data_IF_029297570520
#
_entry.id   IF_029297570520
#
_cell.length_a   1.000
_cell.length_b   1.000
_cell.length_c   1.000
_cell.angle_alpha   90.00
_cell.angle_beta   90.00
_cell.angle_gamma   90.00
#
_symmetry.space_group_name_H-M   'P 1'
#
loop_
_entity.id
_entity.type
_entity.pdbx_description
1 polymer ?
#
# COMPACT_ATOMS: atom_id res chain seq x y z
N UNK A 1 20.94 5.83 0.47
CA UNK A 1 20.00 5.04 0.56
C UNK A 1 18.75 6.00 -0.40
N UNK A 2 18.19 5.32 -1.56
CA UNK A 2 17.05 6.37 -1.73
C UNK A 2 15.99 6.31 -0.89
N UNK A 3 15.39 7.40 -0.48
CA UNK A 3 14.36 7.54 -0.02
C UNK A 3 13.20 7.33 -0.66
N UNK A 4 12.02 6.59 -0.25
CA UNK A 4 10.93 6.27 -1.11
C UNK A 4 10.24 7.44 -2.13
N UNK A 5 9.77 7.21 -2.65
CA UNK A 5 8.97 7.96 -3.46
C UNK A 5 8.03 9.02 -2.76
N UNK A 6 7.36 8.82 -1.75
CA UNK A 6 6.57 9.02 -0.47
C UNK A 6 7.01 10.22 -0.32
N UNK A 7 8.62 9.86 0.48
CA UNK A 7 9.05 10.58 1.79
C UNK A 7 9.91 11.93 0.53
N UNK A 8 10.29 11.81 0.10
CA UNK A 8 10.90 12.62 -1.52
C UNK A 8 9.87 13.83 -1.29
N UNK A 9 8.81 13.33 -1.90
CA UNK A 9 7.16 14.33 -1.81
C UNK A 9 7.47 15.31 -0.69
N UNK A 10 6.95 14.59 0.67
CA UNK A 10 6.93 15.73 1.95
C UNK A 10 8.22 16.50 1.98
N UNK A 11 9.63 15.78 1.88
CA UNK A 11 10.55 17.14 1.15
C UNK A 11 10.47 18.01 0.23
N UNK A 12 10.02 18.17 -0.51
CA UNK A 12 10.10 18.90 -2.07
C UNK A 12 9.22 20.35 -1.22
N UNK A 13 9.99 21.14 -1.25
CA UNK A 13 9.55 23.04 -1.35
C UNK A 13 8.76 23.07 -2.36
N UNK A 14 7.59 23.64 -1.96
CA UNK A 14 6.55 23.80 -3.16
C UNK A 14 4.88 24.45 -2.83
N UNK A 15 4.26 25.02 -3.65
CA UNK A 15 3.06 25.68 -2.97
C UNK A 15 2.52 24.42 -2.24
N UNK A 16 1.32 24.75 -1.72
CA UNK A 16 0.31 23.87 -0.91
C UNK A 16 -0.66 23.14 -2.29
N UNK A 17 -0.97 24.02 -3.32
CA UNK A 17 -1.52 23.45 -4.76
C UNK A 17 -0.94 22.60 -5.22
N UNK A 18 0.82 22.19 -5.39
CA UNK A 18 1.50 21.36 -5.72
C UNK A 18 1.99 20.07 -4.92
N UNK A 19 1.96 20.56 -3.59
CA UNK A 19 1.89 19.57 -2.41
C UNK A 19 0.63 18.35 -2.48
N UNK A 20 -0.31 18.55 -2.60
CA UNK A 20 -1.80 18.03 -2.94
C UNK A 20 -1.14 17.34 -4.20
N UNK A 21 -0.93 17.58 -5.35
CA UNK A 21 -0.64 16.77 -6.66
C UNK A 21 0.58 15.68 -6.22
N UNK A 22 1.42 16.05 -5.57
CA UNK A 22 2.46 15.22 -5.64
C UNK A 22 2.00 14.07 -4.11
N UNK A 23 1.17 14.56 -3.15
CA UNK A 23 0.57 13.13 -2.35
C UNK A 23 -0.37 12.39 -3.48
N UNK A 24 -1.31 13.17 -4.35
CA UNK A 24 -1.94 12.12 -4.89
C UNK A 24 -0.66 11.40 -6.07
N UNK A 25 -0.19 11.86 -6.17
CA UNK A 25 1.18 11.10 -7.26
C UNK A 25 2.09 9.59 -6.62
N UNK A 26 2.41 10.35 -5.33
CA UNK A 26 2.67 9.27 -3.92
C UNK A 26 1.81 8.14 -3.71
N UNK A 27 0.54 8.34 -3.12
CA UNK A 27 -0.30 7.51 -2.81
C UNK A 27 -0.93 6.77 -3.88
N UNK A 28 -1.17 7.40 -5.17
CA UNK A 28 -2.03 6.53 -6.35
C UNK A 28 -3.49 7.62 -6.01
N UNK A 29 -4.10 7.00 -4.67
CA UNK A 29 -5.57 7.81 -4.46
C UNK A 29 -5.37 8.09 -3.02
N UNK A 30 -6.28 9.01 -2.92
CA UNK A 30 -6.52 9.53 -1.33
C UNK A 30 -7.42 10.37 -1.33
N UNK A 31 -8.11 10.29 0.01
CA UNK A 31 -9.49 10.78 0.27
C UNK A 31 -9.20 12.33 0.82
N UNK A 32 -10.11 13.15 0.78
CA UNK A 32 -10.30 14.43 1.22
C UNK A 32 -9.99 14.84 2.71
N UNK A 33 -10.19 13.60 3.65
CA UNK A 33 -9.46 13.57 4.43
C UNK A 33 -8.45 13.31 5.20
N UNK A 34 -7.95 12.20 4.28
CA UNK A 34 -6.27 11.75 4.14
C UNK A 34 -5.75 13.38 4.01
N UNK A 35 -6.28 13.87 2.63
CA UNK A 35 -4.99 15.12 2.26
C UNK A 35 -5.16 16.32 3.58
N UNK A 36 -6.28 16.30 4.38
CA UNK A 36 -6.69 16.99 5.14
C UNK A 36 -5.71 16.94 6.76
N UNK A 37 -5.71 15.89 6.67
CA UNK A 37 -4.57 15.46 8.04
C UNK A 37 -3.24 15.29 7.11
N UNK A 38 -2.34 15.63 6.08
CA UNK A 38 -0.95 15.00 5.55
C UNK A 38 -0.54 16.39 5.62
N UNK A 39 -1.19 17.69 5.00
CA UNK A 39 -1.33 18.33 4.67
C UNK A 39 -1.53 19.27 5.83
N UNK A 40 -1.82 18.71 6.77
CA UNK A 40 -2.69 19.67 8.48
C UNK A 40 -3.62 20.99 8.18
N UNK A 41 -4.38 20.55 7.18
CA UNK A 41 -5.41 21.97 6.75
C UNK A 41 -6.80 20.78 6.95
N UNK A 42 -7.72 22.06 6.60
CA UNK A 42 -9.90 21.78 7.13
C UNK A 42 -9.43 21.18 5.71
N UNK A 43 -10.78 20.11 5.83
CA UNK A 43 -11.21 19.17 4.11
C UNK A 43 -12.18 20.36 3.20
N UNK A 44 -12.37 21.35 4.19
CA UNK A 44 -13.13 22.67 2.83
C UNK A 44 -11.96 23.35 1.89
N UNK A 45 -10.94 23.05 2.87
CA UNK A 45 -9.56 23.70 2.12
C UNK A 45 -9.24 22.61 1.16
N UNK A 46 -9.05 21.59 1.07
CA UNK A 46 -8.48 20.57 0.14
C UNK A 46 -9.62 20.97 -1.00
N UNK A 47 -10.82 20.81 -0.56
CA UNK A 47 -12.10 21.05 -1.58
C UNK A 47 -11.64 22.36 -2.60
N UNK A 48 -11.28 23.07 -1.76
CA UNK A 48 -11.31 24.27 -2.40
C UNK A 48 -9.76 24.15 -3.38
N UNK A 49 -8.62 23.48 -2.67
CA UNK A 49 -7.63 23.69 -3.80
C UNK A 49 -7.82 22.53 -5.01
N UNK A 50 -8.14 21.53 -5.09
CA UNK A 50 -9.04 20.77 -5.96
C UNK A 50 -10.20 21.59 -6.77
N UNK A 51 -10.62 22.28 -6.71
CA UNK A 51 -11.91 23.34 -7.72
C UNK A 51 -11.01 24.07 -8.18
N UNK A 52 -9.91 25.25 -7.50
CA UNK A 52 -8.93 25.88 -7.90
C UNK A 52 -7.86 25.26 -9.27
N UNK A 53 -6.83 24.00 -8.90
CA UNK A 53 -6.25 23.09 -9.72
C UNK A 53 -7.33 23.11 -10.93
N UNK A 54 -8.14 22.65 -10.50
CA UNK A 54 -9.12 22.20 -12.01
C UNK A 54 -9.54 23.21 -12.79
N UNK A 55 -9.81 24.19 -12.25
CA UNK A 55 -9.76 25.51 -13.28
C UNK A 55 -9.10 25.72 -14.49
N UNK A 56 -7.51 25.28 -14.74
CA UNK A 56 -6.78 25.08 -15.04
C UNK A 56 -6.23 24.02 -16.16
N UNK A 57 -7.41 22.97 -15.92
CA UNK A 57 -7.06 21.66 -16.67
C UNK A 57 -7.73 20.70 -15.89
N UNK A 58 -7.41 19.74 -16.06
CA UNK A 58 -7.73 17.66 -15.07
C UNK A 58 -6.53 17.64 -14.85
N UNK A 59 -6.41 18.55 -13.39
CA UNK A 59 -5.29 18.46 -12.33
C UNK A 59 -6.02 17.77 -11.34
N UNK A 60 -6.61 17.14 -10.94
CA UNK A 60 -7.50 16.29 -10.39
C UNK A 60 -8.69 15.60 -10.73
N UNK A 61 -8.63 14.37 -10.70
CA UNK A 61 -10.06 13.25 -10.70
C UNK A 61 -10.79 13.65 -9.54
N UNK A 62 -12.08 13.53 -9.73
CA UNK A 62 -12.82 13.04 -8.29
C UNK A 62 -13.72 11.67 -8.36
N UNK A 63 -13.42 11.01 -7.33
CA UNK A 63 -13.82 9.66 -7.64
C UNK A 63 -15.15 9.61 -6.96
N UNK A 64 -16.40 9.80 -7.34
CA UNK A 64 -17.48 9.37 -6.51
C UNK A 64 -18.39 8.42 -6.50
N UNK A 65 -19.30 7.46 -5.50
CA UNK A 65 -20.17 6.30 -5.84
C UNK A 65 -21.27 6.68 -6.82
N UNK A 66 -21.42 5.86 -6.82
CA UNK A 66 -22.61 5.97 -8.05
C UNK A 66 -23.68 6.98 -8.02
N UNK A 67 -24.48 7.56 -9.01
CA UNK A 67 -25.24 8.92 -8.73
C UNK A 67 -26.67 8.71 -7.85
N UNK A 68 -26.89 7.55 -7.27
CA UNK A 68 -28.46 7.65 -6.85
C UNK A 68 -28.37 8.71 -5.48
N UNK A 69 -28.87 9.49 -5.27
CA UNK A 69 -28.80 9.99 -3.83
C UNK A 69 -29.02 9.33 -2.80
N UNK A 70 -29.82 8.28 -2.86
CA UNK A 70 -30.41 7.10 -1.65
C UNK A 70 -28.79 6.55 -1.47
N UNK A 71 -27.81 6.05 -2.67
CA UNK A 71 -26.65 5.19 -2.35
C UNK A 71 -25.69 6.59 -1.96
N UNK A 72 -25.64 7.41 -2.12
CA UNK A 72 -24.77 8.70 -1.75
C UNK A 72 -25.09 9.25 -0.22
N UNK A 73 -26.58 9.10 0.47
CA UNK A 73 -26.49 8.74 1.55
C UNK A 73 -26.10 7.71 2.40
N UNK A 74 -26.38 6.90 1.69
CA UNK A 74 -26.19 5.44 2.66
C UNK A 74 -24.17 5.11 2.51
N UNK A 75 -23.60 5.49 1.58
CA UNK A 75 -22.26 5.85 1.70
C UNK A 75 -21.62 7.25 2.22
N UNK A 76 -22.32 8.11 3.03
CA UNK A 76 -21.50 8.85 3.42
C UNK A 76 -20.95 8.76 4.47
N UNK A 77 -20.05 8.82 4.36
CA UNK A 77 -18.99 8.52 5.98
C UNK A 77 -18.60 7.19 5.86
N UNK A 78 -18.56 6.31 5.03
CA UNK A 78 -17.65 4.83 4.22
C UNK A 78 -16.28 5.27 3.76
N UNK A 79 -15.59 4.21 4.37
CA UNK A 79 -13.91 4.12 3.49
C UNK A 79 -14.31 4.59 2.27
N UNK A 80 -12.93 4.94 1.56
CA UNK A 80 -13.06 5.25 -0.08
C UNK A 80 -14.41 5.46 -0.76
N UNK A 81 -15.40 6.49 0.03
CA UNK A 81 -16.50 6.83 -0.96
C UNK A 81 -16.20 8.05 -1.51
N UNK A 82 -15.57 8.63 -1.04
CA UNK A 82 -14.69 9.97 -2.01
C UNK A 82 -13.47 9.82 -1.76
N UNK A 83 -12.91 9.73 -3.01
CA UNK A 83 -11.30 9.82 -3.41
C UNK A 83 -10.99 10.63 -4.60
N UNK A 84 -9.79 11.12 -4.48
CA UNK A 84 -9.19 11.67 -4.97
C UNK A 84 -7.78 10.98 -6.17
N UNK A 85 -7.81 11.37 -7.53
CA UNK A 85 -6.45 10.53 -8.23
C UNK A 85 -5.78 11.96 -9.05
N UNK A 86 -4.30 11.82 -9.42
CA UNK A 86 -4.22 12.83 -10.02
C UNK A 86 -4.63 12.62 -11.72
N UNK A 87 -5.04 13.87 -12.55
CA UNK A 87 -5.87 13.63 -13.41
C UNK A 87 -4.19 14.15 -14.79
N UNK A 88 -4.40 14.08 -16.08
CA UNK A 88 -3.31 14.19 -16.88
C UNK A 88 -2.67 15.54 -16.77
N UNK A 89 -3.37 16.32 -16.22
CA UNK A 89 -2.45 17.93 -16.47
C UNK A 89 -1.72 17.47 -15.35
N UNK A 90 -2.29 17.40 -14.03
CA UNK A 90 -1.93 17.11 -12.99
C UNK A 90 -0.35 16.39 -13.09
N UNK A 91 -0.68 15.26 -13.49
CA UNK A 91 0.62 14.39 -14.06
C UNK A 91 1.81 14.97 -14.33
N UNK A 92 1.94 15.67 -15.88
CA UNK A 92 2.80 17.01 -15.87
C UNK A 92 3.13 17.87 -14.99
N UNK A 93 2.62 18.13 -14.53
CA UNK A 93 3.02 18.92 -13.18
C UNK A 93 3.98 18.19 -12.02
N UNK A 94 3.29 17.06 -11.98
CA UNK A 94 4.55 16.36 -10.93
C UNK A 94 5.58 15.79 -11.74
N UNK A 95 5.49 15.46 -12.93
CA UNK A 95 6.62 15.02 -13.67
C UNK A 95 7.95 16.61 -14.04
N UNK A 96 7.52 17.44 -14.08
CA UNK A 96 8.68 18.79 -14.04
C UNK A 96 8.45 19.09 -12.55
N UNK A 97 7.96 18.85 -11.53
CA UNK A 97 8.45 18.87 -10.21
C UNK A 97 9.33 18.40 -9.56
N UNK A 98 9.08 17.13 -9.81
CA UNK A 98 10.39 15.85 -9.82
C UNK A 98 11.56 15.61 -10.57
N UNK A 99 11.27 16.03 -11.91
CA UNK A 99 12.34 15.86 -13.09
C UNK A 99 12.24 14.39 -13.47
N UNK A 100 11.36 13.40 -13.41
CA UNK A 100 10.94 12.12 -14.08
C UNK A 100 9.74 12.21 -15.08
N UNK A 101 9.97 10.80 -15.62
CA UNK A 101 9.24 10.46 -16.49
C UNK A 101 7.94 9.59 -15.77
N UNK A 102 6.54 9.67 -15.76
CA UNK A 102 6.26 9.23 -14.56
C UNK A 102 4.79 8.30 -15.28
N UNK A 103 5.27 7.09 -14.87
CA UNK A 103 3.98 5.80 -14.87
C UNK A 103 3.36 5.53 -13.80
N UNK A 104 2.42 7.07 -14.27
CA UNK A 104 1.13 6.57 -13.05
C UNK A 104 0.23 6.16 -13.77
N UNK A 105 -0.31 4.94 -12.97
CA UNK A 105 -1.37 4.21 -13.44
C UNK A 105 -2.73 3.99 -12.43
N UNK A 106 -3.46 4.73 -11.82
CA UNK A 106 -4.42 4.33 -11.16
C UNK A 106 -5.74 3.43 -11.39
N UNK A 107 -6.09 3.09 -11.13
CA UNK A 107 -6.99 1.57 -11.31
C UNK A 107 -8.40 2.34 -10.27
N UNK A 108 -9.56 2.77 -10.95
CA UNK A 108 -10.42 3.48 -10.51
C UNK A 108 -11.48 2.23 -9.28
N UNK A 109 -11.27 0.94 -10.03
CA UNK A 109 -11.89 -0.22 -9.32
C UNK A 109 -11.42 -0.62 -7.61
N UNK A 110 -10.30 -0.15 -7.34
CA UNK A 110 -9.45 -0.28 -6.28
C UNK A 110 -10.04 0.60 -5.22
N UNK A 111 -10.66 1.95 -5.05
CA UNK A 111 -10.08 2.89 -3.99
C UNK A 111 -10.54 2.58 -2.65
N UNK A 112 -11.38 1.82 -2.07
CA UNK A 112 -11.11 1.22 -0.63
C UNK A 112 -9.72 0.59 -0.59
N UNK A 113 -9.28 -0.04 -1.93
CA UNK A 113 -7.68 -0.64 -1.17
C UNK A 113 -6.35 1.05 -0.98
N UNK A 114 -6.60 1.70 -1.76
CA UNK A 114 -6.38 2.98 -2.06
C UNK A 114 -6.22 3.94 -0.50
N UNK A 115 -7.91 3.56 -0.40
CA UNK A 115 -8.06 4.41 1.18
C UNK A 115 -7.21 3.61 2.30
N UNK A 116 -7.45 2.30 2.59
CA UNK A 116 -6.78 1.47 3.94
C UNK A 116 -4.92 1.80 3.57
N UNK A 117 -4.59 2.13 2.54
CA UNK A 117 -3.09 2.30 2.31
C UNK A 117 -2.86 3.90 3.39
N UNK A 118 -3.44 4.46 2.10
CA UNK A 118 -3.41 5.84 2.91
C UNK A 118 -3.75 5.87 4.41
N UNK A 119 -5.17 5.62 4.49
CA UNK A 119 -5.28 5.39 6.24
C UNK A 119 -3.96 4.81 6.98
N UNK A 120 -3.41 3.83 6.77
CA UNK A 120 -2.67 3.53 7.49
C UNK A 120 -1.15 4.32 7.44
N UNK A 121 -1.06 4.91 6.59
CA UNK A 121 -0.07 5.96 6.62
C UNK A 121 -0.33 7.69 7.58
N UNK A 122 -1.45 7.65 7.57
CA UNK A 122 -2.07 8.90 7.70
C UNK A 122 -2.35 8.61 9.48
N UNK A 123 -2.55 7.39 10.02
CA UNK A 123 -2.80 6.81 11.68
C UNK A 123 -1.49 6.94 12.23
N UNK A 124 -0.33 6.59 11.27
CA UNK A 124 1.61 6.38 12.23
C UNK A 124 1.68 8.30 12.00
N UNK A 125 1.38 8.85 10.65
CA UNK A 125 1.59 10.17 10.63
C UNK A 125 0.85 11.04 11.75
N UNK A 126 -0.33 10.76 12.21
CA UNK A 126 -1.14 11.68 13.09
C UNK A 126 -0.98 11.10 14.55
N UNK A 127 -0.05 9.87 14.48
CA UNK A 127 0.55 9.54 16.26
C UNK A 127 2.13 10.42 16.39
N UNK A 128 2.83 10.20 15.03
CA UNK A 128 4.46 10.75 15.27
C UNK A 128 4.23 12.59 15.05
N UNK A 129 3.68 13.08 14.26
CA UNK A 129 3.87 14.01 13.88
C UNK A 129 4.39 14.38 12.61
N UNK A 130 4.74 15.51 12.16
CA UNK A 130 5.71 15.46 10.76
C UNK A 130 7.20 15.33 10.88
N UNK A 131 7.61 16.37 12.21
CA UNK A 131 9.09 16.12 11.67
C UNK A 131 9.31 14.30 12.34
N UNK A 132 9.07 13.42 13.19
CA UNK A 132 9.18 12.33 13.89
C UNK A 132 8.55 11.51 12.59
N UNK A 133 7.42 11.81 11.27
CA UNK A 133 7.32 10.69 10.60
C UNK A 133 8.92 10.51 9.35
N UNK A 134 9.58 12.06 9.54
CA UNK A 134 10.06 12.51 8.42
C UNK A 134 11.45 11.50 8.95
N UNK A 135 11.80 11.88 10.16
CA UNK A 135 13.01 10.90 10.27
C UNK A 135 13.60 9.33 10.63
N UNK A 136 11.81 8.94 11.54
CA UNK A 136 11.80 7.28 11.53
C UNK A 136 10.87 6.35 10.51
N UNK A 137 10.27 7.15 9.92
CA UNK A 137 9.10 6.06 8.50
C UNK A 137 10.14 6.82 6.91
N UNK A 138 10.34 5.20 6.88
CA UNK A 138 10.65 5.03 5.29
C UNK A 138 9.76 4.26 4.80
N UNK A 139 8.75 4.86 3.72
CA UNK A 139 7.60 4.46 2.96
C UNK A 139 7.78 4.23 1.34
N UNK A 140 7.22 3.31 1.57
CA UNK A 140 7.61 2.83 -0.32
C UNK A 140 6.19 2.03 -0.33
N UNK A 141 6.05 2.98 -1.84
CA UNK A 141 4.65 1.95 -2.70
C UNK A 141 4.48 1.14 -2.96
N UNK A 142 3.35 0.21 -3.38
CA UNK A 142 3.01 -1.26 -4.02
C UNK A 142 4.19 -1.56 -5.08
N UNK A 143 4.05 -0.57 -5.92
CA UNK A 143 5.02 -0.33 -6.99
C UNK A 143 6.83 -0.38 -6.33
N UNK A 144 7.20 0.35 -5.59
CA UNK A 144 9.17 0.50 -4.90
C UNK A 144 8.87 -0.79 -4.00
N UNK A 145 7.34 -1.48 -2.97
CA UNK A 145 7.69 -2.90 -2.51
C UNK A 145 7.69 -4.11 -3.81
N UNK A 146 7.26 -3.97 -4.50
CA UNK A 146 6.98 -5.39 -5.47
C UNK A 146 8.66 -4.98 -6.46
N UNK A 147 9.00 -4.01 -6.43
CA UNK A 147 10.58 -4.19 -7.26
C UNK A 147 11.60 -4.65 -6.55
N UNK A 148 11.36 -4.15 -4.87
CA UNK A 148 12.12 -4.72 -3.76
C UNK A 148 12.65 -5.62 -3.72
N UNK A 149 11.10 -6.72 -4.09
CA UNK A 149 11.18 -7.90 -3.65
C UNK A 149 11.38 -8.70 -5.09
N UNK A 150 11.13 -8.17 -6.25
CA UNK A 150 11.49 -8.58 -7.66
C UNK A 150 13.04 -8.75 -7.76
N UNK A 151 13.58 -7.85 -7.16
CA UNK A 151 14.89 -7.03 -7.12
C UNK A 151 15.97 -8.40 -6.36
N UNK A 152 15.34 -8.17 -4.94
CA UNK A 152 15.86 -9.62 -4.19
C UNK A 152 15.90 -11.10 -4.84
N UNK A 153 14.40 -11.32 -5.60
CA UNK A 153 14.85 -12.46 -6.64
C UNK A 153 15.31 -12.56 -7.73
N UNK A 154 15.53 -11.86 -8.51
CA UNK A 154 16.10 -11.47 -8.97
C UNK A 154 17.78 -12.04 -8.99
N UNK A 155 18.34 -11.37 -8.01
CA UNK A 155 19.85 -11.18 -7.99
C UNK A 155 19.86 -12.80 -7.47
N UNK A 156 18.82 -13.45 -6.00
CA UNK A 156 19.30 -14.80 -6.03
C UNK A 156 19.02 -15.66 -6.47
N UNK A 157 18.13 -16.15 -7.46
CA UNK A 157 17.09 -16.99 -8.42
C UNK A 157 17.31 -16.70 -9.87
N UNK A 158 16.68 -15.35 -10.04
CA UNK A 158 16.02 -14.85 -11.32
C UNK A 158 17.47 -15.08 -12.37
N UNK A 159 18.61 -14.75 -12.05
CA UNK A 159 19.91 -14.85 -12.94
C UNK A 159 20.30 -15.99 -13.80
N UNK A 160 19.97 -16.85 -12.64
CA UNK A 160 20.34 -18.31 -13.79
C UNK A 160 19.25 -18.74 -14.37
N UNK A 161 18.54 -18.07 -14.20
CA UNK A 161 16.93 -18.43 -15.25
C UNK A 161 17.27 -17.87 -16.90
N UNK A 162 18.32 -18.43 -17.93
CA UNK A 162 18.35 -18.35 -19.08
C UNK A 162 17.05 -18.14 -20.34
N UNK A 163 16.13 -19.12 -19.67
CA UNK A 163 14.54 -19.09 -20.44
C UNK A 163 13.90 -17.74 -19.66
N UNK A 164 13.44 -16.94 -21.08
CA UNK A 164 12.73 -15.90 -20.60
C UNK A 164 11.29 -16.04 -20.64
N UNK A 165 11.03 -17.35 -20.83
CA UNK A 165 9.48 -17.38 -20.58
C UNK A 165 9.17 -18.34 -19.37
N UNK A 166 10.15 -19.09 -18.58
CA UNK A 166 10.48 -19.41 -17.59
C UNK A 166 10.88 -18.42 -16.58
N UNK A 167 11.25 -17.54 -16.77
CA UNK A 167 11.88 -16.36 -15.89
C UNK A 167 10.96 -15.62 -15.35
N UNK A 168 9.57 -15.10 -16.89
CA UNK A 168 8.49 -14.60 -16.57
C UNK A 168 7.58 -15.09 -15.69
N UNK A 169 7.71 -16.40 -15.99
CA UNK A 169 6.39 -16.93 -15.41
C UNK A 169 6.65 -17.06 -13.82
N UNK A 170 8.15 -17.16 -13.57
CA UNK A 170 8.69 -17.20 -12.37
C UNK A 170 8.46 -16.08 -11.08
N UNK A 171 8.81 -14.61 -12.27
CA UNK A 171 8.69 -13.39 -11.44
C UNK A 171 7.16 -13.18 -11.53
N UNK A 172 6.39 -13.57 -12.41
CA UNK A 172 4.42 -13.18 -12.02
C UNK A 172 4.22 -14.25 -10.78
N UNK A 173 4.77 -14.89 -10.22
CA UNK A 173 4.83 -15.97 -8.91
C UNK A 173 5.01 -15.41 -7.68
N UNK A 174 5.92 -14.13 -7.53
CA UNK A 174 5.93 -13.42 -7.16
C UNK A 174 4.94 -12.68 -6.20
N UNK A 175 5.10 -12.67 -4.55
CA UNK A 175 4.27 -11.87 -3.97
C UNK A 175 4.60 -10.30 -4.32
N UNK A 176 3.25 -10.07 -4.42
CA UNK A 176 3.37 -7.94 -4.86
C UNK A 176 2.70 -7.22 -3.38
N UNK A 177 3.47 -7.19 -2.21
CA UNK A 177 2.71 -6.50 -1.22
C UNK A 177 2.65 -5.46 -1.40
N UNK A 178 1.27 -4.49 -0.96
CA UNK A 178 0.80 -3.30 -1.21
C UNK A 178 1.30 -2.55 -0.46
N UNK A 179 2.71 -2.18 0.34
CA UNK A 179 3.75 -1.42 0.80
C UNK A 179 4.71 -2.23 1.30
N UNK A 180 6.24 -1.34 1.25
CA UNK A 180 6.98 -1.87 2.24
C UNK A 180 6.74 -0.43 3.26
N UNK A 181 6.99 -0.64 4.50
CA UNK A 181 7.64 0.52 5.17
C UNK A 181 8.85 0.03 6.36
N UNK A 182 9.70 1.03 6.98
CA UNK A 182 11.01 1.10 7.86
C UNK A 182 10.08 1.97 9.01
N UNK A 183 10.22 1.55 10.08
CA UNK A 183 9.90 2.33 11.37
C UNK A 183 11.16 2.34 11.85
N UNK A 184 11.91 3.47 12.43
CA UNK A 184 13.16 3.32 13.22
C UNK A 184 14.34 2.37 12.63
N UNK A 185 14.33 2.01 11.25
CA UNK A 185 14.99 0.60 10.55
C UNK A 185 14.35 -0.79 10.44
N UNK A 186 13.49 -0.79 11.22
CA UNK A 186 13.10 -1.76 11.34
C UNK A 186 12.10 -2.22 10.09
N UNK A 187 12.44 -2.99 8.79
CA UNK A 187 11.55 -2.95 7.66
C UNK A 187 10.43 -4.03 7.86
N UNK A 188 9.33 -3.87 7.01
CA UNK A 188 7.72 -4.81 6.86
C UNK A 188 7.27 -4.40 5.64
N UNK A 189 6.43 -5.41 5.11
CA UNK A 189 5.78 -5.85 4.17
C UNK A 189 4.92 -5.62 4.90
N UNK A 190 3.45 -4.63 4.38
CA UNK A 190 2.46 -4.19 4.44
C UNK A 190 1.18 -4.74 3.34
N UNK A 191 -0.09 -5.76 3.75
CA UNK A 191 -0.77 -6.04 3.07
C UNK A 191 -2.34 -4.94 3.67
N UNK A 192 -2.88 -4.78 2.63
CA UNK A 192 -4.39 -4.05 3.35
C UNK A 192 -5.54 -4.94 2.83
N UNK A 193 -5.90 -5.90 3.28
CA UNK A 193 -7.14 -6.69 3.39
C UNK A 193 -8.36 -5.79 3.59
N UNK A 194 -9.66 -5.32 2.44
CA UNK A 194 -10.75 -4.28 2.36
C UNK A 194 -11.75 -5.68 2.47
N UNK A 195 -11.53 -6.79 3.19
CA UNK A 195 -12.54 -7.83 3.02
C UNK A 195 -13.26 -8.28 2.08
N UNK A 196 -13.08 -7.96 1.01
CA UNK A 196 -13.52 -7.79 -0.31
C UNK A 196 -12.86 -9.48 -1.17
N UNK A 197 -12.05 -10.01 -0.42
CA UNK A 197 -11.25 -10.90 -0.98
C UNK A 197 -11.68 -11.90 -0.24
N UNK A 198 -12.11 -13.51 -0.71
CA UNK A 198 -12.45 -14.67 -0.23
C UNK A 198 -11.35 -14.64 0.45
N UNK A 199 -11.30 -15.65 1.80
CA UNK A 199 -10.10 -16.37 2.08
C UNK A 199 -10.32 -17.78 1.97
N UNK A 200 -11.84 -18.21 1.74
CA UNK A 200 -11.71 -20.08 1.76
C UNK A 200 -12.69 -19.71 0.35
N UNK A 201 -13.06 -20.92 -0.29
CA UNK A 201 -13.75 -21.21 -1.57
C UNK A 201 -12.99 -20.71 -2.84
N UNK A 202 -13.53 -20.70 -3.91
CA UNK A 202 -13.13 -20.17 -5.68
C UNK A 202 -13.02 -18.59 -5.68
N UNK A 203 -13.06 -17.98 -4.82
CA UNK A 203 -12.46 -16.24 -4.89
C UNK A 203 -11.23 -16.39 -3.89
N UNK A 204 -10.76 -17.56 -3.42
CA UNK A 204 -10.33 -17.32 -2.32
C UNK A 204 -8.57 -17.17 -2.80
N UNK A 205 -7.78 -15.90 -1.70
CA UNK A 205 -7.16 -15.00 -3.09
C UNK A 205 -5.93 -14.41 -1.63
N UNK A 206 -6.81 -14.45 -0.56
CA UNK A 206 -5.43 -14.03 0.96
C UNK A 206 -4.73 -15.31 0.97
N UNK A 207 -5.33 -16.59 1.10
CA UNK A 207 -4.86 -17.58 1.45
C UNK A 207 -3.04 -18.27 0.33
N UNK A 208 -3.49 -18.43 -0.47
CA UNK A 208 -2.75 -18.39 -2.17
C UNK A 208 -1.61 -16.96 -1.48
N UNK A 209 -1.88 -16.26 -1.32
CA UNK A 209 -1.24 -14.70 -1.25
C UNK A 209 -0.17 -14.95 -0.15
N UNK A 210 -0.53 -15.62 1.28
CA UNK A 210 0.23 -16.12 2.56
C UNK A 210 0.93 -17.28 1.88
N UNK A 211 0.78 -18.07 0.69
CA UNK A 211 1.73 -19.50 0.58
C UNK A 211 2.42 -18.75 -0.28
N UNK A 212 2.45 -17.76 -1.23
CA UNK A 212 3.63 -17.33 -1.82
C UNK A 212 4.34 -16.38 -1.35
N UNK A 213 4.17 -16.04 -0.04
CA UNK A 213 5.38 -15.69 0.71
C UNK A 213 5.74 -16.12 1.48
N UNK A 214 5.16 -17.66 1.86
CA UNK A 214 6.02 -18.66 2.74
C UNK A 214 7.32 -19.18 1.89
N UNK A 215 6.53 -19.27 0.63
CA UNK A 215 7.56 -20.06 -0.51
C UNK A 215 8.89 -19.33 -0.69
N UNK A 216 8.40 -17.70 -1.05
CA UNK A 216 9.44 -16.77 -1.57
C UNK A 216 10.56 -16.35 -0.40
N UNK A 217 10.02 -15.97 0.76
CA UNK A 217 10.76 -15.86 1.76
C UNK A 217 11.83 -16.69 2.01
N UNK A 218 11.09 -17.92 2.27
CA UNK A 218 12.44 -19.08 2.72
C UNK A 218 13.37 -18.72 0.91
N UNK A 219 12.80 -19.11 0.04
CA UNK A 219 13.84 -18.86 -0.67
C UNK A 219 14.73 -18.03 -0.87
N UNK A 220 14.40 -16.98 -0.41
CA UNK A 220 15.22 -15.53 -0.29
C UNK A 220 15.72 -15.39 1.37
N UNK A 221 15.43 -16.18 2.23
CA UNK A 221 16.25 -16.16 3.53
C UNK A 221 15.69 -14.80 3.80
N UNK A 222 14.82 -14.07 3.67
CA UNK A 222 14.23 -13.02 4.27
C UNK A 222 13.37 -13.07 5.08
N UNK A 223 13.48 -12.28 6.48
CA UNK A 223 12.99 -12.70 7.66
C UNK A 223 11.70 -11.46 8.28
N UNK A 224 11.91 -10.41 6.95
CA UNK A 224 11.19 -8.91 6.99
C UNK A 224 9.47 -9.74 7.51
N UNK A 225 9.19 -9.09 8.59
CA UNK A 225 7.35 -9.00 8.91
C UNK A 225 6.99 -8.77 7.64
N UNK A 226 5.61 -9.42 7.86
CA UNK A 226 4.20 -9.05 6.67
C UNK A 226 3.74 -8.44 8.04
N UNK A 227 2.68 -7.32 7.32
CA UNK A 227 1.49 -7.03 8.43
C UNK A 227 0.12 -6.86 7.33
N UNK A 228 -0.27 -7.44 8.08
CA UNK A 228 -1.68 -7.55 7.35
C UNK A 228 -3.24 -6.76 7.80
N UNK A 229 -3.34 -5.39 7.31
CA UNK A 229 -3.90 -4.81 7.81
C UNK A 229 -5.38 -4.42 7.60
N UNK A 230 -6.42 -4.33 8.34
CA UNK A 230 -7.69 -4.57 7.75
C UNK A 230 -8.34 -3.59 8.56
N UNK A 231 -9.53 -3.35 8.40
CA UNK A 231 -10.23 -2.27 8.96
C UNK A 231 -11.57 -2.94 10.15
N UNK A 232 -11.82 -4.03 10.31
CA UNK A 232 -12.99 -4.72 11.64
C UNK A 232 -11.36 -5.91 12.23
N UNK A 233 -12.30 -5.94 13.13
CA UNK A 233 -11.69 -7.07 14.10
C UNK A 233 -12.07 -8.46 13.82
N UNK A 234 -13.56 -8.07 13.22
CA UNK A 234 -14.10 -9.90 12.48
C UNK A 234 -12.96 -10.74 11.63
N UNK A 235 -12.51 -9.49 10.46
CA UNK A 235 -11.66 -9.83 9.49
C UNK A 235 -10.19 -10.44 9.81
N UNK A 236 -9.70 -9.50 10.81
CA UNK A 236 -8.40 -9.28 11.67
C UNK A 236 -8.38 -10.84 12.13
N UNK A 237 -9.50 -11.58 12.67
CA UNK A 237 -9.73 -12.82 13.45
C UNK A 237 -9.62 -13.84 12.36
N UNK A 238 -10.52 -13.56 11.46
CA UNK A 238 -10.46 -14.73 9.99
C UNK A 238 -9.06 -14.92 9.29
N UNK A 239 -8.24 -13.52 9.15
CA UNK A 239 -6.70 -13.86 8.70
C UNK A 239 -6.11 -14.80 9.67
N UNK A 240 -5.77 -14.08 10.53
CA UNK A 240 -5.17 -15.33 11.97
C UNK A 240 -5.35 -16.77 11.51
N UNK A 241 -6.95 -16.05 12.13
CA UNK A 241 -7.40 -18.38 11.52
C UNK A 241 -6.87 -18.93 10.88
N UNK A 242 -7.31 -18.02 9.65
CA UNK A 242 -6.45 -18.79 7.95
C UNK A 242 -4.80 -19.04 8.09
N UNK A 243 -4.13 -17.94 8.91
CA UNK A 243 -2.60 -18.23 9.03
C UNK A 243 -2.38 -19.46 10.11
N UNK A 244 -3.11 -19.80 10.62
CA UNK A 244 -2.61 -20.79 12.18
C UNK A 244 -3.28 -22.44 10.86
N UNK A 245 -4.25 -22.19 10.18
CA UNK A 245 -4.24 -23.71 9.54
C UNK A 245 -3.25 -23.56 8.30
N UNK A 246 -3.16 -22.60 7.79
CA UNK A 246 -1.96 -22.76 6.69
C UNK A 246 -1.10 -23.26 7.05
N UNK A 247 -0.08 -23.32 8.89
CA UNK A 247 1.06 -23.70 9.50
C UNK A 247 0.60 -25.09 10.28
N UNK A 248 -0.52 -25.42 9.55
CA UNK A 248 -0.58 -27.13 10.23
C UNK A 248 -1.15 -28.13 8.78
N UNK A 249 -0.65 -27.23 7.90
CA UNK A 249 -0.89 -27.87 6.63
C UNK A 249 -0.11 -29.63 6.07
N UNK A 250 0.23 -30.46 5.96
CA UNK A 250 0.84 -31.36 5.99
C UNK A 250 2.40 -30.94 4.66
N UNK A 251 1.75 -30.31 3.96
CA UNK A 251 3.02 -29.87 3.12
C UNK A 251 4.09 -29.44 3.69
N UNK A 252 3.64 -28.50 4.84
CA UNK A 252 5.34 -28.11 5.69
C UNK A 252 5.62 -29.07 6.47
N UNK A 253 4.95 -30.21 7.01
CA UNK A 253 5.58 -30.90 7.98
C UNK A 253 7.55 -31.78 7.81
N UNK A 254 7.38 -32.38 6.36
CA UNK A 254 8.56 -32.07 6.05
C UNK A 254 9.73 -31.17 6.02
N UNK A 255 8.43 -29.69 5.71
CA UNK A 255 9.52 -28.55 4.70
C UNK A 255 10.62 -27.94 6.22
N UNK A 256 9.65 -28.31 7.93
CA UNK A 256 10.20 -27.85 9.12
C UNK A 256 11.36 -28.61 9.59
N UNK A 257 11.90 -29.79 8.99
CA UNK A 257 12.97 -30.68 9.12
C UNK A 257 13.91 -29.76 8.70
N UNK A 258 13.86 -29.08 7.85
CA UNK A 258 15.09 -28.13 7.37
C UNK A 258 15.29 -26.80 7.93
N UNK A 259 16.63 -26.71 7.75
CA UNK A 259 16.95 -25.94 8.66
C UNK A 259 16.78 -24.42 8.04
N UNK A 260 16.55 -24.32 7.08
CA UNK A 260 16.92 -23.37 6.05
C UNK A 260 15.19 -22.71 6.33
N UNK A 261 14.26 -23.41 6.37
CA UNK A 261 12.35 -23.38 6.86
C UNK A 261 12.39 -22.51 7.57
N UNK A 262 11.30 -21.17 7.47
CA UNK A 262 10.48 -20.69 8.72
C UNK A 262 9.49 -20.72 7.92
N UNK A 263 8.63 -19.88 9.01
CA UNK A 263 7.36 -19.28 8.84
C UNK A 263 7.63 -17.79 8.49
N UNK A 264 6.82 -16.97 7.92
CA UNK A 264 7.18 -15.36 7.99
C UNK A 264 6.91 -15.12 9.16
N UNK A 265 7.11 -14.27 9.97
CA UNK A 265 6.42 -13.93 10.99
C UNK A 265 5.04 -12.60 10.45
N UNK A 266 4.04 -13.03 10.77
CA UNK A 266 2.55 -12.79 10.12
C UNK A 266 2.47 -11.66 11.47
N UNK A 267 2.30 -10.02 10.71
CA UNK A 267 1.22 -9.16 12.47
C UNK A 267 -0.05 -8.91 11.50
N UNK A 268 -0.91 -9.37 12.41
CA UNK A 268 -2.61 -9.14 12.08
C UNK A 268 -3.13 -7.84 12.57
N UNK A 269 -3.32 -6.77 12.12
CA UNK A 269 -3.87 -5.46 12.82
C UNK A 269 -4.73 -5.14 12.38
N UNK A 270 -5.93 -4.60 13.19
CA UNK A 270 -7.10 -3.69 12.70
C UNK A 270 -6.06 -2.26 12.50
N UNK A 271 -6.88 -0.67 11.84
CA UNK A 271 -6.22 0.13 11.62
C UNK A 271 -5.61 0.80 12.78
N UNK A 272 -6.60 0.82 13.62
CA UNK A 272 -6.74 0.88 15.14
C UNK A 272 -5.14 1.01 15.87
N UNK A 273 -4.77 -0.38 15.41
CA UNK A 273 -3.67 -0.68 15.91
C UNK A 273 -2.46 -0.80 15.13
N UNK A 274 -2.40 -0.18 14.08
CA UNK A 274 -1.47 0.49 13.39
C UNK A 274 -0.58 1.44 14.04
N UNK A 275 -0.63 2.26 14.72
CA UNK A 275 0.43 2.91 16.01
C UNK A 275 0.99 2.23 16.27
N UNK A 276 0.54 0.98 16.89
CA UNK A 276 1.40 -0.07 17.76
C UNK A 276 2.70 -0.70 17.26
N UNK A 277 2.80 -0.35 15.49
CA UNK A 277 3.71 -0.94 15.57
C UNK A 277 5.06 0.42 15.08
N UNK A 278 4.76 1.20 15.95
CA UNK A 278 6.19 2.17 16.46
C UNK A 278 6.50 1.81 17.61
N UNK A 279 6.35 1.34 18.40
CA UNK A 279 7.10 0.79 19.76
C UNK A 279 7.42 -1.20 19.70
#
# INVERSE_FOLDING_TARGET
MSMGIVMDVFKKPTTRHNELLLHLYAFGMLSPDHLATLMETSKSTIINYVYRLNKNGEMVVSHYPPRSKRVREKLKGQPGAHMYSLGLDGLKVVEELLDIEADYQVKSLQKEHYWGIGETFCRLYSHLGFDSTMERIDWENTWEATKRFADAWHEKRGKDINDKFKYMKAKSQLPRPDLYMKIDGNGLYGEYDTGSEGITGRSAKVVPKMKLYIKWMVVLNDHTPIAWITDTESRRKSLQDAWQEIKQEPVYEELKESPEFFFPKMLFLTLDEVPQLIN
#
